data_IF_727724021809
#
_entry.id   IF_727724021809
#
_cell.length_a   1.000
_cell.length_b   1.000
_cell.length_c   1.000
_cell.angle_alpha   90.00
_cell.angle_beta   90.00
_cell.angle_gamma   90.00
#
_symmetry.space_group_name_H-M   'P 1'
#
loop_
_entity.id
_entity.type
_entity.pdbx_description
1 polymer ?
#
# COMPACT_ATOMS: atom_id res chain seq x y z
N UNK A 1 16.39 29.77 1.20
CA UNK A 1 18.02 28.88 0.39
C UNK A 1 18.77 28.64 0.82
N UNK A 2 19.07 27.33 1.60
CA UNK A 2 20.51 27.37 2.09
C UNK A 2 21.26 26.78 1.30
N UNK A 3 22.85 27.30 0.92
CA UNK A 3 23.60 27.48 0.78
C UNK A 3 24.56 25.61 0.93
N UNK A 4 24.73 25.43 -0.42
CA UNK A 4 25.28 24.14 -0.54
C UNK A 4 26.43 23.47 0.72
N UNK A 5 26.20 23.03 1.29
CA UNK A 5 27.46 22.48 2.11
C UNK A 5 28.12 21.62 2.09
N UNK A 6 29.57 22.21 0.94
CA UNK A 6 30.95 21.97 0.72
C UNK A 6 31.96 21.49 2.13
N UNK A 7 31.18 22.10 3.68
CA UNK A 7 32.31 21.66 4.57
C UNK A 7 32.52 20.10 4.99
N UNK A 8 31.22 18.97 4.98
CA UNK A 8 31.67 17.59 5.25
C UNK A 8 32.10 16.90 4.62
N UNK A 9 32.40 17.05 2.91
CA UNK A 9 33.88 16.58 2.42
C UNK A 9 34.90 16.89 2.62
N UNK A 10 35.19 18.53 3.19
CA UNK A 10 36.13 18.53 3.01
C UNK A 10 37.03 18.61 4.95
N UNK A 11 36.31 17.76 5.47
CA UNK A 11 36.87 17.49 6.60
C UNK A 11 38.39 16.84 6.76
N UNK A 12 38.60 16.02 6.58
CA UNK A 12 40.12 16.33 6.20
C UNK A 12 41.06 17.07 5.77
N UNK A 13 40.67 17.78 4.83
CA UNK A 13 41.48 19.27 4.55
C UNK A 13 41.45 20.48 5.81
N UNK A 14 40.50 20.21 6.32
CA UNK A 14 40.01 21.24 7.42
C UNK A 14 40.82 20.98 8.91
N UNK A 15 40.90 19.56 9.18
CA UNK A 15 42.16 18.84 10.40
C UNK A 15 43.23 18.84 10.18
N UNK A 16 43.37 18.77 8.75
CA UNK A 16 45.22 18.78 8.06
C UNK A 16 45.34 19.98 8.79
N UNK A 17 44.62 21.39 8.31
CA UNK A 17 44.93 22.94 8.29
C UNK A 17 45.17 23.22 9.64
N UNK A 18 44.39 22.66 10.56
CA UNK A 18 44.45 22.87 12.01
C UNK A 18 45.34 21.82 12.92
N UNK A 19 45.73 21.20 12.29
CA UNK A 19 47.38 20.44 12.80
C UNK A 19 48.30 21.05 12.58
N UNK A 20 48.62 21.62 10.84
CA UNK A 20 49.38 22.59 10.61
C UNK A 20 49.35 23.56 11.27
N UNK A 21 48.41 24.51 11.45
CA UNK A 21 48.65 25.72 12.25
C UNK A 21 48.47 25.56 13.94
N UNK A 22 49.05 25.58 14.55
CA UNK A 22 49.57 25.93 15.89
C UNK A 22 49.02 27.11 16.33
N UNK A 23 47.87 27.49 16.95
CA UNK A 23 47.62 28.42 17.26
C UNK A 23 47.31 28.82 18.57
N UNK A 24 47.78 28.22 19.38
CA UNK A 24 48.37 28.48 20.28
C UNK A 24 50.00 27.97 21.11
N UNK A 25 51.04 28.38 21.39
CA UNK A 25 51.76 27.73 22.09
C UNK A 25 51.81 26.74 23.16
N UNK A 26 52.06 25.78 23.06
CA UNK A 26 51.99 24.67 23.62
C UNK A 26 50.66 23.54 23.56
N UNK A 27 49.79 24.04 23.11
CA UNK A 27 48.64 23.39 22.58
C UNK A 27 48.93 21.98 21.47
N UNK A 28 49.17 20.90 21.68
CA UNK A 28 48.82 20.23 20.99
C UNK A 28 47.41 19.07 20.19
N UNK A 29 47.32 20.11 18.96
CA UNK A 29 46.13 19.35 18.74
C UNK A 29 46.25 17.43 18.11
N UNK A 30 45.71 16.53 18.90
CA UNK A 30 46.03 15.39 18.59
C UNK A 30 45.34 14.69 17.11
N UNK A 31 46.04 13.76 16.52
CA UNK A 31 45.45 13.31 15.36
C UNK A 31 44.14 12.75 15.78
N UNK A 32 42.77 12.59 15.38
CA UNK A 32 41.71 12.23 15.35
C UNK A 32 41.69 10.63 14.74
N UNK A 33 41.54 9.48 15.37
CA UNK A 33 41.81 8.12 14.98
C UNK A 33 41.10 7.86 14.10
N UNK A 34 39.79 8.78 13.08
CA UNK A 34 39.67 8.53 11.66
C UNK A 34 39.96 8.84 10.92
N UNK A 35 41.45 10.09 10.84
CA UNK A 35 42.48 10.76 9.97
C UNK A 35 42.77 9.90 8.83
N UNK A 36 43.53 9.10 9.46
CA UNK A 36 44.47 8.07 8.55
C UNK A 36 43.26 7.10 7.73
N UNK A 37 42.40 6.89 8.01
CA UNK A 37 41.09 5.99 7.48
C UNK A 37 40.68 7.03 6.12
N UNK A 38 40.56 8.69 6.45
CA UNK A 38 39.70 9.23 5.69
C UNK A 38 40.79 9.37 4.28
N UNK A 39 41.98 9.40 5.16
CA UNK A 39 43.80 9.60 3.80
C UNK A 39 43.67 8.39 2.85
N UNK A 40 43.26 7.11 3.64
CA UNK A 40 43.35 6.06 2.32
C UNK A 40 41.80 5.80 1.55
N UNK A 41 41.05 6.39 2.39
CA UNK A 41 39.46 5.83 1.41
C UNK A 41 38.93 7.43 1.32
N UNK A 42 39.76 8.50 -0.03
CA UNK A 42 39.26 9.76 -0.05
C UNK A 42 37.63 9.46 -0.26
N UNK A 43 37.01 10.62 0.13
CA UNK A 43 35.02 10.97 -0.23
C UNK A 43 34.96 11.19 -1.83
N UNK A 44 33.96 10.12 -2.23
CA UNK A 44 33.31 10.63 -3.93
C UNK A 44 33.24 12.06 -4.15
N UNK A 45 33.12 12.19 -5.40
CA UNK A 45 32.77 13.39 -6.04
C UNK A 45 31.21 13.74 -6.03
N UNK A 46 30.75 14.23 -5.24
CA UNK A 46 29.47 14.59 -5.29
C UNK A 46 28.79 15.79 -5.57
N UNK A 47 27.97 15.87 -5.60
CA UNK A 47 27.04 17.39 -6.53
C UNK A 47 27.49 17.78 -8.12
N UNK A 48 27.89 16.91 -8.79
CA UNK A 48 27.84 16.73 -10.05
C UNK A 48 26.67 16.16 -10.74
N UNK A 49 25.83 16.82 -11.50
CA UNK A 49 24.79 16.09 -12.21
C UNK A 49 25.41 15.37 -13.55
N UNK A 50 25.21 14.02 -13.57
CA UNK A 50 25.70 12.87 -14.85
C UNK A 50 24.57 12.90 -15.60
N UNK A 51 24.72 12.49 -16.99
CA UNK A 51 23.47 12.04 -17.57
C UNK A 51 23.38 11.01 -17.71
N UNK A 52 21.78 10.77 -17.38
CA UNK A 52 20.93 9.70 -17.20
C UNK A 52 21.34 8.38 -17.92
N UNK A 53 21.06 7.20 -17.78
CA UNK A 53 21.10 6.46 -18.56
C UNK A 53 19.91 5.80 -19.34
N UNK A 54 20.34 6.20 -20.59
CA UNK A 54 18.71 6.09 -21.90
C UNK A 54 18.15 4.66 -21.74
N UNK A 55 16.98 4.36 -20.92
CA UNK A 55 15.87 3.39 -21.29
C UNK A 55 15.33 3.16 -22.06
N UNK A 56 14.93 4.91 -22.88
CA UNK A 56 13.97 4.95 -24.15
C UNK A 56 15.08 5.74 -25.02
N UNK A 57 14.73 5.07 -26.59
CA UNK A 57 15.25 5.77 -27.31
C UNK A 57 14.81 7.41 -27.45
N UNK A 58 15.52 8.20 -27.45
CA UNK A 58 14.60 9.93 -27.38
C UNK A 58 13.91 9.58 -28.98
N UNK A 59 12.86 10.61 -29.16
CA UNK A 59 12.63 10.95 -30.20
C UNK A 59 13.52 11.77 -31.05
N UNK A 60 13.75 11.31 -32.60
CA UNK A 60 14.81 11.68 -33.35
C UNK A 60 14.36 13.45 -33.51
N UNK A 61 12.99 13.95 -33.89
CA UNK A 61 12.23 14.38 -33.93
C UNK A 61 12.18 15.92 -32.54
N UNK A 62 12.57 15.37 -31.44
CA UNK A 62 12.68 16.66 -30.79
C UNK A 62 14.12 17.69 -30.81
N UNK A 63 13.56 18.57 -31.08
CA UNK A 63 14.57 20.00 -31.14
C UNK A 63 14.89 20.25 -29.43
N UNK A 64 16.33 19.52 -28.97
CA UNK A 64 16.97 19.59 -27.76
C UNK A 64 16.60 18.83 -26.91
N UNK A 65 17.65 18.85 -25.73
CA UNK A 65 17.43 17.81 -24.91
C UNK A 65 17.12 18.14 -23.24
N UNK A 66 15.65 18.60 -23.28
CA UNK A 66 15.17 19.28 -22.04
C UNK A 66 14.82 18.12 -21.02
N UNK A 67 15.82 18.21 -19.96
CA UNK A 67 15.79 16.78 -18.83
C UNK A 67 16.84 15.75 -19.50
N UNK A 68 17.85 16.39 -19.57
CA UNK A 68 19.22 15.34 -20.14
C UNK A 68 19.64 14.62 -18.75
N UNK A 69 19.54 15.37 -17.84
CA UNK A 69 19.58 15.15 -16.38
C UNK A 69 19.33 14.34 -15.33
N UNK A 70 17.50 14.00 -16.10
CA UNK A 70 16.72 13.91 -15.37
C UNK A 70 16.48 12.21 -15.26
N UNK A 71 16.51 11.65 -14.59
CA UNK A 71 16.25 10.27 -14.80
C UNK A 71 15.18 9.38 -15.52
N UNK A 72 15.13 8.67 -16.42
CA UNK A 72 13.70 7.96 -17.39
C UNK A 72 13.00 7.60 -16.59
N UNK A 73 11.89 7.10 -16.52
CA UNK A 73 10.76 6.16 -16.44
C UNK A 73 10.99 4.78 -16.65
N UNK A 74 11.26 4.06 -15.64
CA UNK A 74 11.07 2.64 -15.99
C UNK A 74 9.79 2.07 -16.83
N UNK A 75 9.75 1.69 -18.16
CA UNK A 75 8.71 1.19 -18.15
C UNK A 75 8.60 -0.46 -19.40
N UNK A 76 8.10 -1.36 -18.71
CA UNK A 76 8.41 -2.91 -19.21
C UNK A 76 7.41 -3.39 -20.18
N UNK A 77 7.23 -4.02 -21.14
CA UNK A 77 6.45 -4.73 -21.63
C UNK A 77 5.08 -5.57 -20.65
N UNK A 78 5.40 -6.26 -19.81
CA UNK A 78 4.75 -6.90 -19.23
C UNK A 78 3.63 -5.98 -18.00
N UNK A 79 4.36 -5.03 -17.96
CA UNK A 79 3.65 -3.59 -17.11
C UNK A 79 2.05 -3.66 -18.37
N UNK A 80 2.33 -3.42 -19.54
CA UNK A 80 0.62 -3.49 -20.48
C UNK A 80 -0.15 -5.11 -20.44
N UNK A 81 0.34 -5.86 -20.33
CA UNK A 81 0.02 -7.06 -19.05
C UNK A 81 -0.62 -6.80 -18.59
N UNK A 82 0.07 -6.51 -17.13
CA UNK A 82 -0.46 -6.36 -16.12
C UNK A 82 -1.63 -5.57 -15.73
N UNK A 83 -1.71 -4.61 -16.29
CA UNK A 83 -2.98 -3.93 -16.56
C UNK A 83 -4.02 -4.55 -17.20
N UNK A 84 -4.01 -5.42 -18.63
CA UNK A 84 -5.06 -6.11 -18.89
C UNK A 84 -5.44 -6.84 -18.40
N UNK A 85 -4.71 -7.97 -17.72
CA UNK A 85 -5.26 -8.89 -17.13
C UNK A 85 -6.01 -8.78 -15.30
N UNK A 86 -5.30 -7.40 -15.01
CA UNK A 86 -6.14 -6.99 -13.11
C UNK A 86 -7.38 -6.16 -14.26
N UNK A 87 -7.29 -5.61 -15.03
CA UNK A 87 -8.56 -5.28 -15.82
C UNK A 87 -9.91 -5.78 -15.77
N UNK A 88 -9.75 -7.48 -16.48
CA UNK A 88 -10.19 -7.89 -16.69
C UNK A 88 -10.50 -9.14 -15.51
N UNK A 89 -9.88 -9.44 -14.34
CA UNK A 89 -10.15 -10.10 -13.36
C UNK A 89 -9.84 -8.91 -12.14
N UNK A 90 -10.81 -8.13 -11.48
CA UNK A 90 -11.01 -7.34 -10.83
C UNK A 90 -10.52 -7.70 -9.24
N UNK A 91 -11.26 -8.63 -9.06
CA UNK A 91 -10.92 -9.61 -7.98
C UNK A 91 -9.45 -10.48 -7.86
N UNK A 92 -9.29 -10.75 -8.70
CA UNK A 92 -7.44 -11.18 -8.43
C UNK A 92 -7.05 -9.87 -7.52
N UNK A 93 -7.76 -8.63 -7.25
CA UNK A 93 -6.38 -7.59 -6.75
C UNK A 93 -7.09 -8.31 -5.16
N UNK A 94 -8.63 -8.73 -4.98
CA UNK A 94 -8.42 -9.16 -3.31
C UNK A 94 -7.74 -9.90 -2.98
N UNK A 95 -7.05 -10.82 -3.95
CA UNK A 95 -6.33 -11.61 -3.13
C UNK A 95 -4.86 -10.94 -2.32
N UNK A 96 -4.76 -11.47 -1.22
CA UNK A 96 -3.44 -10.78 -0.75
C UNK A 96 -2.16 -11.53 -0.94
N UNK A 97 -1.47 -10.32 -1.54
CA UNK A 97 -0.01 -10.66 -1.89
C UNK A 97 0.99 -10.12 -0.90
N UNK A 98 2.04 -10.62 -0.92
CA UNK A 98 3.04 -10.62 -0.13
C UNK A 98 4.09 -9.85 -1.23
N UNK A 99 4.45 -8.66 -1.09
CA UNK A 99 5.36 -8.15 -2.02
C UNK A 99 6.71 -7.92 -1.66
N UNK A 100 7.31 -8.28 -0.15
CA UNK A 100 8.54 -8.31 0.68
C UNK A 100 9.83 -9.06 -0.27
N UNK A 101 9.95 -9.31 -0.60
CA UNK A 101 11.35 -9.84 -0.83
C UNK A 101 11.86 -10.99 -0.19
N UNK A 102 12.36 -12.37 -0.71
CA UNK A 102 13.46 -13.00 0.86
C UNK A 102 14.74 -12.96 0.51
N UNK A 103 15.38 -13.68 -0.38
CA UNK A 103 16.82 -13.10 -1.17
C UNK A 103 16.98 -12.30 -2.43
N UNK A 104 15.96 -11.98 -2.82
CA UNK A 104 15.71 -11.00 -4.13
C UNK A 104 16.31 -11.65 -5.67
N UNK A 105 16.51 -13.21 -5.16
CA UNK A 105 17.00 -14.17 -6.39
C UNK A 105 16.19 -14.94 -6.93
N UNK A 106 14.27 -14.80 -6.40
CA UNK A 106 13.96 -15.63 -6.90
C UNK A 106 13.20 -15.49 -8.61
N UNK A 107 13.77 -14.63 -9.05
CA UNK A 107 13.94 -15.06 -10.63
C UNK A 107 14.79 -15.69 -11.23
N UNK A 108 15.77 -16.22 -10.49
CA UNK A 108 16.89 -17.18 -10.94
C UNK A 108 16.55 -18.53 -11.34
N UNK A 109 15.53 -19.05 -10.33
CA UNK A 109 14.46 -20.07 -9.54
C UNK A 109 13.47 -20.61 -10.39
N UNK A 110 12.84 -19.59 -11.57
CA UNK A 110 11.57 -19.52 -11.88
C UNK A 110 11.62 -19.90 -13.46
N UNK A 111 11.25 -20.80 -13.66
CA UNK A 111 10.89 -21.60 -15.32
C UNK A 111 10.01 -21.73 -16.04
N UNK A 112 9.63 -21.02 -16.40
CA UNK A 112 8.58 -20.54 -17.42
C UNK A 112 7.74 -21.47 -18.23
N UNK A 113 9.29 -22.33 -18.66
CA UNK A 113 8.63 -23.16 -19.64
C UNK A 113 7.71 -24.66 -18.76
N UNK A 114 7.46 -24.74 -17.99
CA UNK A 114 7.13 -25.74 -17.46
C UNK A 114 5.28 -25.33 -17.72
N UNK A 115 4.80 -24.27 -17.01
CA UNK A 115 3.71 -23.73 -16.64
C UNK A 115 3.84 -22.33 -15.32
N UNK A 116 2.26 -22.38 -15.67
CA UNK A 116 1.97 -21.02 -14.56
C UNK A 116 2.05 -21.36 -12.75
N UNK A 117 2.25 -22.44 -12.42
CA UNK A 117 2.92 -22.80 -10.98
C UNK A 117 4.07 -22.73 -11.04
N UNK A 118 4.62 -22.29 -9.88
CA UNK A 118 6.18 -22.15 -9.75
C UNK A 118 6.54 -22.47 -8.24
N UNK A 119 7.39 -22.86 -8.64
CA UNK A 119 7.75 -23.31 -6.87
C UNK A 119 8.43 -21.98 -5.92
N UNK A 120 7.69 -22.43 -5.21
CA UNK A 120 8.02 -20.61 -3.91
C UNK A 120 7.49 -19.59 -3.96
N UNK A 121 6.31 -19.62 -5.04
CA UNK A 121 5.42 -18.27 -5.56
C UNK A 121 4.29 -18.83 -5.92
N UNK A 122 3.39 -17.72 -4.63
CA UNK A 122 1.98 -18.27 -4.98
C UNK A 122 1.27 -18.04 -6.33
N UNK A 123 0.02 -18.89 -6.89
CA UNK A 123 -0.70 -18.71 -7.63
C UNK A 123 -0.87 -17.11 -7.91
N UNK A 124 -0.66 -16.31 -8.90
CA UNK A 124 -0.82 -14.63 -8.85
C UNK A 124 -0.98 -14.40 -10.60
N UNK A 125 -1.44 -13.42 -10.56
CA UNK A 125 -1.70 -12.81 -12.05
C UNK A 125 -0.06 -12.83 -12.69
N UNK A 126 0.75 -12.03 -11.59
CA UNK A 126 2.06 -12.23 -12.04
C UNK A 126 2.74 -13.67 -12.77
N UNK A 127 2.27 -14.65 -12.23
CA UNK A 127 3.00 -16.20 -13.32
C UNK A 127 2.02 -15.72 -14.35
N UNK A 128 0.87 -15.60 -14.65
CA UNK A 128 0.03 -15.52 -16.16
C UNK A 128 0.90 -14.55 -16.46
N UNK A 129 1.30 -13.30 -16.87
CA UNK A 129 2.17 -12.09 -17.34
C UNK A 129 3.50 -13.09 -17.81
N UNK A 130 4.23 -13.60 -17.06
CA UNK A 130 5.53 -14.19 -17.22
C UNK A 130 5.64 -15.33 -17.87
N UNK A 131 4.26 -16.30 -17.71
CA UNK A 131 4.05 -17.43 -18.77
C UNK A 131 3.26 -16.72 -19.99
N UNK A 132 2.51 -15.95 -20.50
CA UNK A 132 2.62 -14.94 -21.45
C UNK A 132 3.37 -14.56 -22.07
N UNK A 133 4.61 -14.36 -21.28
CA UNK A 133 6.07 -13.58 -21.96
C UNK A 133 6.62 -14.16 -22.60
N UNK A 134 6.81 -15.56 -21.65
CA UNK A 134 7.75 -16.71 -22.00
C UNK A 134 7.40 -17.09 -23.59
N UNK A 135 5.77 -17.50 -23.84
CA UNK A 135 5.38 -17.95 -24.76
C UNK A 135 5.25 -16.97 -26.01
N UNK A 136 5.26 -15.44 -26.00
CA UNK A 136 5.79 -15.04 -26.89
C UNK A 136 7.14 -14.63 -27.59
N UNK A 137 8.17 -14.98 -26.53
CA UNK A 137 9.36 -15.18 -26.82
C UNK A 137 9.75 -16.76 -27.98
N UNK A 138 9.56 -17.33 -26.78
CA UNK A 138 10.09 -18.36 -27.60
C UNK A 138 9.36 -19.37 -28.35
N UNK A 139 7.67 -19.16 -28.11
CA UNK A 139 6.70 -20.05 -29.33
C UNK A 139 6.40 -19.05 -30.05
N UNK A 140 6.88 -17.92 -30.43
CA UNK A 140 6.21 -16.47 -31.17
C UNK A 140 4.78 -16.36 -31.32
N UNK A 141 4.18 -17.21 -30.17
CA UNK A 141 2.38 -16.53 -29.99
C UNK A 141 2.27 -15.47 -30.29
N UNK A 142 1.15 -15.21 -30.88
CA UNK A 142 0.34 -13.94 -31.16
C UNK A 142 -0.29 -13.53 -29.05
N UNK A 143 0.32 -11.87 -28.99
CA UNK A 143 -0.06 -11.53 -27.14
C UNK A 143 -1.51 -12.13 -27.24
N UNK A 144 -2.38 -11.96 -28.01
CA UNK A 144 -4.49 -12.89 -27.48
C UNK A 144 -3.59 -14.23 -27.26
N UNK A 145 -3.54 -15.37 -28.64
CA UNK A 145 -2.93 -16.63 -28.20
C UNK A 145 -2.34 -17.07 -26.99
N UNK A 146 -1.48 -16.62 -26.60
CA UNK A 146 -0.37 -16.36 -25.36
C UNK A 146 -1.13 -16.10 -24.30
N UNK A 147 -1.78 -14.99 -24.46
CA UNK A 147 -2.65 -14.60 -23.25
C UNK A 147 -3.83 -15.69 -22.93
N UNK A 148 -4.74 -16.15 -23.81
CA UNK A 148 -5.56 -17.61 -23.47
C UNK A 148 -4.92 -18.87 -22.93
N UNK A 149 -3.92 -19.06 -23.75
CA UNK A 149 -3.15 -20.27 -23.38
C UNK A 149 -3.37 -20.40 -21.91
N UNK A 150 -1.88 -18.98 -21.38
CA UNK A 150 -1.71 -18.64 -19.97
C UNK A 150 -2.62 -18.83 -19.32
N UNK A 151 -4.13 -17.98 -19.08
CA UNK A 151 -5.29 -17.92 -18.63
C UNK A 151 -5.99 -19.07 -18.39
N UNK A 152 -5.85 -19.95 -19.37
CA UNK A 152 -6.81 -21.65 -18.69
C UNK A 152 -5.89 -22.26 -18.40
N UNK A 153 -4.61 -22.17 -18.58
CA UNK A 153 -4.00 -23.01 -17.37
C UNK A 153 -3.89 -22.09 -16.00
N UNK A 154 -4.40 -20.89 -15.73
CA UNK A 154 -4.47 -19.90 -14.63
C UNK A 154 -5.54 -20.59 -13.88
N UNK A 155 -6.62 -20.80 -14.53
CA UNK A 155 -8.45 -21.32 -14.11
C UNK A 155 -8.03 -22.46 -14.20
N UNK A 156 -8.15 -23.39 -14.56
CA UNK A 156 -7.24 -24.85 -14.41
C UNK A 156 -7.20 -25.07 -12.45
N UNK A 157 -5.66 -24.54 -12.49
CA UNK A 157 -4.99 -24.28 -11.13
C UNK A 157 -5.65 -23.43 -10.20
N UNK A 158 -6.68 -22.40 -10.57
CA UNK A 158 -7.43 -22.00 -9.73
C UNK A 158 -8.99 -22.71 -9.19
N UNK A 159 -9.43 -23.24 -10.11
CA UNK A 159 -10.46 -24.25 -10.01
C UNK A 159 -9.85 -25.39 -9.09
N UNK A 160 -8.74 -25.97 -9.54
CA UNK A 160 -8.05 -26.84 -8.23
C UNK A 160 -8.30 -26.88 -6.62
N UNK A 161 -7.53 -25.58 -6.74
CA UNK A 161 -7.37 -24.94 -5.43
C UNK A 161 -8.86 -24.98 -4.34
N UNK A 162 -9.69 -24.05 -4.91
CA UNK A 162 -11.00 -24.28 -4.77
C UNK A 162 -11.62 -25.20 -4.39
N UNK A 163 -11.67 -26.57 -4.84
CA UNK A 163 -11.77 -27.64 -5.08
C UNK A 163 -11.40 -28.31 -3.75
N UNK A 164 -10.06 -28.33 -3.69
CA UNK A 164 -9.14 -28.62 -2.82
C UNK A 164 -9.48 -28.24 -1.64
N UNK A 165 -9.73 -26.98 -1.48
CA UNK A 165 -10.14 -26.27 -0.14
C UNK A 165 -11.35 -27.01 0.26
N UNK A 166 -12.16 -27.09 -0.63
CA UNK A 166 -13.72 -27.83 0.07
C UNK A 166 -13.84 -28.77 0.17
N UNK A 167 -13.08 -29.50 -0.63
CA UNK A 167 -13.16 -31.40 -0.39
C UNK A 167 -12.22 -31.54 1.23
N UNK A 168 -11.38 -30.91 1.43
CA UNK A 168 -10.88 -30.67 2.15
C UNK A 168 -11.42 -30.53 4.01
N UNK A 169 -12.39 -29.55 3.85
CA UNK A 169 -13.46 -29.13 4.71
C UNK A 169 -14.46 -30.00 5.16
N UNK A 170 -14.71 -31.04 3.81
CA UNK A 170 -15.78 -32.12 3.97
C UNK A 170 -15.36 -33.50 4.72
N UNK A 171 -14.38 -33.70 4.35
CA UNK A 171 -13.50 -34.74 4.53
C UNK A 171 -13.35 -34.66 6.04
N UNK A 172 -12.39 -33.48 6.39
CA UNK A 172 -12.39 -32.88 8.51
C UNK A 172 -13.72 -33.07 9.06
N UNK A 173 -14.82 -32.68 8.36
CA UNK A 173 -15.87 -32.49 8.96
C UNK A 173 -16.89 -34.14 9.23
N UNK A 174 -16.24 -35.25 7.98
CA UNK A 174 -17.11 -36.77 8.20
C UNK A 174 -15.96 -37.71 9.09
N UNK A 175 -14.51 -37.07 8.88
CA UNK A 175 -13.77 -37.76 9.88
C UNK A 175 -14.36 -37.14 12.04
N UNK A 176 -15.32 -36.36 11.92
CA UNK A 176 -15.84 -35.55 13.01
C UNK A 176 -14.74 -34.65 13.65
N UNK A 177 -14.31 -33.76 12.81
CA UNK A 177 -13.63 -32.51 12.80
C UNK A 177 -14.51 -31.17 12.59
N UNK A 178 -14.61 -30.35 13.89
CA UNK A 178 -14.79 -29.66 14.00
C UNK A 178 -14.84 -28.43 14.07
N UNK A 179 -14.91 -27.23 13.42
CA UNK A 179 -14.40 -25.82 13.45
C UNK A 179 -15.33 -24.78 14.23
N UNK A 180 -14.28 -23.72 14.36
CA UNK A 180 -14.90 -22.36 15.19
C UNK A 180 -16.01 -21.90 14.09
N UNK A 181 -16.40 -20.65 14.52
CA UNK A 181 -17.30 -19.40 13.82
C UNK A 181 -16.72 -19.55 12.19
N UNK A 182 -17.76 -19.36 11.60
CA UNK A 182 -17.21 -19.43 9.96
C UNK A 182 -16.83 -17.98 10.01
N UNK A 183 -16.20 -17.70 8.37
CA UNK A 183 -16.24 -16.24 8.23
C UNK A 183 -17.21 -15.64 8.05
N UNK A 184 -18.41 -15.76 7.64
CA UNK A 184 -19.35 -15.26 7.50
C UNK A 184 -20.30 -15.07 8.99
N UNK A 185 -19.89 -16.05 9.93
CA UNK A 185 -20.71 -15.38 10.86
C UNK A 185 -19.89 -14.59 11.63
N UNK A 186 -18.58 -14.65 11.67
CA UNK A 186 -17.37 -13.37 11.64
C UNK A 186 -17.77 -11.95 11.43
N UNK A 187 -17.97 -12.23 10.25
CA UNK A 187 -18.98 -10.92 9.51
C UNK A 187 -20.28 -10.26 9.71
N UNK A 188 -20.90 -11.17 10.31
CA UNK A 188 -22.46 -10.99 10.75
C UNK A 188 -22.08 -10.13 12.28
N UNK A 189 -21.34 -10.96 12.68
CA UNK A 189 -21.37 -10.51 14.14
C UNK A 189 -20.19 -8.92 13.93
N UNK A 190 -19.91 -8.43 12.99
CA UNK A 190 -18.87 -7.24 13.07
C UNK A 190 -20.07 -6.06 12.45
N UNK A 191 -21.14 -6.84 11.50
CA UNK A 191 -21.69 -5.93 10.67
C UNK A 191 -22.84 -5.31 11.68
N UNK A 192 -23.28 -6.23 12.66
CA UNK A 192 -24.09 -6.15 13.96
C UNK A 192 -23.81 -4.96 14.85
N UNK A 193 -22.36 -5.14 15.27
CA UNK A 193 -21.57 -4.29 15.98
C UNK A 193 -21.78 -2.40 15.50
N UNK A 194 -21.51 -2.76 14.27
CA UNK A 194 -20.86 -1.28 12.96
C UNK A 194 -22.93 -0.99 13.12
N UNK A 195 -24.06 -1.48 12.91
CA UNK A 195 -25.55 -1.21 12.88
C UNK A 195 -26.18 -1.02 14.61
N UNK A 196 -25.64 -1.48 15.04
CA UNK A 196 -26.28 -0.64 16.47
C UNK A 196 -25.64 0.66 17.05
N UNK A 197 -24.10 1.19 16.67
CA UNK A 197 -23.75 2.08 16.68
C UNK A 197 -24.31 3.19 15.87
N UNK A 198 -24.77 2.71 14.54
CA UNK A 198 -25.01 3.77 13.87
C UNK A 198 -26.71 3.64 13.92
N UNK A 199 -27.19 3.04 14.98
CA UNK A 199 -28.93 2.94 15.28
C UNK A 199 -28.65 4.10 16.41
N UNK A 200 -27.60 3.88 17.45
CA UNK A 200 -27.58 5.03 18.45
C UNK A 200 -26.90 6.68 17.59
N UNK A 201 -26.86 6.77 16.98
CA UNK A 201 -26.50 7.92 16.08
C UNK A 201 -27.42 8.33 15.27
N UNK A 202 -28.10 7.35 14.30
CA UNK A 202 -29.50 7.90 13.53
C UNK A 202 -30.52 8.21 14.57
N UNK A 203 -30.86 7.99 16.44
CA UNK A 203 -31.73 8.23 16.89
C UNK A 203 -31.48 9.86 17.72
N UNK A 204 -30.54 10.10 17.66
CA UNK A 204 -29.67 11.00 18.15
C UNK A 204 -29.78 12.47 16.93
N UNK A 205 -29.27 11.91 16.00
CA UNK A 205 -29.86 12.85 14.38
C UNK A 205 -31.50 13.08 14.59
N UNK A 206 -32.15 11.99 14.39
CA UNK A 206 -33.73 12.27 14.61
C UNK A 206 -34.10 12.94 15.31
N UNK A 207 -33.51 12.72 16.42
CA UNK A 207 -33.79 14.23 17.77
C UNK A 207 -33.74 15.14 17.31
N UNK A 208 -32.37 15.54 16.81
CA UNK A 208 -31.50 17.14 16.09
C UNK A 208 -32.95 17.67 14.65
N UNK A 209 -33.12 16.58 14.11
CA UNK A 209 -33.93 17.06 12.88
C UNK A 209 -35.32 17.54 13.31
N UNK A 210 -36.11 16.76 14.12
CA UNK A 210 -37.18 16.91 14.76
C UNK A 210 -37.00 18.29 16.01
N UNK A 211 -36.17 18.40 16.50
CA UNK A 211 -35.62 19.96 17.27
C UNK A 211 -35.65 21.17 15.81
N UNK A 212 -34.75 21.20 15.34
CA UNK A 212 -34.68 21.54 13.57
C UNK A 212 -35.98 22.30 13.12
N UNK A 213 -36.92 20.92 12.72
CA UNK A 213 -38.42 21.28 12.26
C UNK A 213 -39.35 21.74 12.79
N UNK A 214 -39.58 21.81 14.46
CA UNK A 214 -40.40 22.30 15.00
C UNK A 214 -39.50 24.02 15.35
N UNK A 215 -38.42 23.97 15.63
CA UNK A 215 -37.87 25.44 15.59
C UNK A 215 -38.12 26.80 14.41
N UNK A 216 -37.72 25.36 12.93
CA UNK A 216 -38.30 25.84 11.46
C UNK A 216 -40.08 26.59 11.37
N UNK A 217 -40.76 25.88 12.01
CA UNK A 217 -42.52 25.92 12.06
C UNK A 217 -42.75 27.25 13.11
N UNK A 218 -41.35 27.65 14.29
CA UNK A 218 -42.33 28.45 14.57
C UNK A 218 -41.54 29.89 14.35
N UNK A 219 -41.07 29.59 12.86
CA UNK A 219 -41.02 31.51 11.95
C UNK A 219 -42.16 31.52 11.15
N UNK A 220 -43.53 31.02 11.22
CA UNK A 220 -44.30 31.31 10.27
C UNK A 220 -45.73 31.20 11.38
N UNK A 221 -45.34 32.36 12.20
CA UNK A 221 -46.79 33.72 12.78
C UNK A 221 -47.38 32.60 13.17
N UNK A 222 -48.13 32.68 14.65
CA UNK A 222 -49.74 33.09 15.50
C UNK A 222 -49.11 33.85 16.24
N UNK A 223 -49.03 35.31 16.05
CA UNK A 223 -49.66 36.57 17.13
C UNK A 223 -50.98 35.82 18.05
N UNK A 224 -50.52 35.30 19.36
CA UNK A 224 -51.90 35.15 20.12
C UNK A 224 -51.21 36.10 21.74
N UNK A 225 -52.35 36.74 21.39
CA UNK A 225 -52.50 37.39 23.09
C UNK A 225 -52.67 37.01 24.28
N UNK A 226 -51.94 37.00 25.12
CA UNK A 226 -52.22 36.91 26.84
C UNK A 226 -53.73 36.19 27.53
N UNK A 227 -53.92 35.32 27.72
CA UNK A 227 -54.36 34.97 28.73
C UNK A 227 -53.78 34.02 30.05
N UNK A 228 -54.43 33.80 31.29
CA UNK A 228 -53.40 33.60 32.51
C UNK A 228 -54.30 32.43 32.87
N UNK A 229 -53.51 31.78 33.82
CA UNK A 229 -53.60 31.49 35.15
C UNK A 229 -54.35 29.59 35.02
N UNK A 230 -53.78 28.81 35.67
CA UNK A 230 -53.87 27.71 36.22
C UNK A 230 -53.05 26.50 35.86
N UNK A 231 -51.88 25.92 36.46
CA UNK A 231 -51.99 26.16 37.69
C UNK A 231 -51.51 24.43 38.70
N UNK A 232 -50.34 23.47 38.16
CA UNK A 232 -50.71 22.34 39.44
C UNK A 232 -49.58 21.41 38.85
N UNK A 233 -48.74 21.46 40.25
CA UNK A 233 -46.93 20.94 40.03
C UNK A 233 -46.51 19.45 39.73
N UNK A 234 -46.40 18.82 39.68
CA UNK A 234 -44.88 17.21 39.59
C UNK A 234 -45.74 16.29 40.44
N UNK A 235 -45.10 15.14 40.56
CA UNK A 235 -43.75 14.50 40.77
C UNK A 235 -44.09 13.12 39.71
N UNK A 236 -43.26 12.47 38.75
CA UNK A 236 -42.99 11.03 38.73
C UNK A 236 -40.97 11.32 38.86
N UNK A 237 -40.44 10.52 39.73
CA UNK A 237 -38.93 10.15 40.21
C UNK A 237 -38.09 9.06 39.12
N UNK A 238 -37.03 9.75 39.09
CA UNK A 238 -35.81 8.70 38.62
C UNK A 238 -35.82 7.33 39.04
N UNK A 239 -35.58 6.23 38.20
CA UNK A 239 -34.53 5.18 39.13
C UNK A 239 -33.95 5.10 37.80
N UNK A 240 -32.71 4.74 37.38
CA UNK A 240 -31.34 4.50 36.66
C UNK A 240 -31.15 3.10 37.45
N UNK A 241 -30.98 1.80 36.99
CA UNK A 241 -30.38 0.60 37.62
C UNK A 241 -28.45 0.77 37.08
N UNK A 242 -27.96 0.94 38.16
CA UNK A 242 -26.42 0.62 38.62
C UNK A 242 -25.60 -0.26 37.69
N UNK A 243 -24.49 0.08 36.64
CA UNK A 243 -23.54 -0.72 36.09
C UNK A 243 -22.39 -1.08 36.99
N UNK A 244 -23.18 -2.25 37.33
CA UNK A 244 -21.20 -3.07 38.38
C UNK A 244 -20.33 -3.80 36.80
N UNK A 245 -19.38 -3.50 37.23
CA UNK A 245 -18.19 -4.46 36.85
C UNK A 245 -18.15 -5.98 36.17
#
# INVERSE_FOLDING_TARGET
>A
MGGRQIRPARVYQNVLSQMETAVLPGHRTYEPPWFQVLNTIPPAESLVRTVSPCHRRPDPRAKGTPNLFRPQKLQYLEDALRTIFYRDHPWELARPRVILESDGKDHQRRDWSTGVRQPGMPLTGECVVQRQMWLMQNQKLNKRQAYDKARKEFYRLRQAEEIEVRVAQEEARYVGAYFGLSKLDVGMGLEDRDFESWKAWAAEQLIIHERRDQAGIDTFEVEEEPDQAGGEARVVAGALPEASA
#
